data_IF_405391460681
#
_entry.id   IF_405391460681
#
_cell.length_a   1.000
_cell.length_b   1.000
_cell.length_c   1.000
_cell.angle_alpha   90.00
_cell.angle_beta   90.00
_cell.angle_gamma   90.00
#
_symmetry.space_group_name_H-M   'P 1'
#
loop_
_entity.id
_entity.type
_entity.pdbx_description
1 polymer ?
#
# COMPACT_ATOMS: atom_id res chain seq x y z
N UNK A 1 -6.75 -15.29 -8.45
CA UNK A 1 -5.50 -16.23 -9.03
C UNK A 1 -6.62 -17.58 -8.49
N UNK A 2 -6.61 -18.91 -8.63
CA UNK A 2 -7.03 -19.70 -8.26
C UNK A 2 -5.44 -20.47 -7.79
N UNK A 3 -5.27 -21.30 -6.80
CA UNK A 3 -4.31 -21.52 -6.09
C UNK A 3 -4.66 -23.48 -5.87
N UNK A 4 -3.69 -24.12 -6.06
CA UNK A 4 -3.89 -25.85 -6.16
C UNK A 4 -2.54 -26.21 -6.02
N UNK A 5 -2.29 -27.21 -5.76
CA UNK A 5 -0.67 -28.05 -5.95
C UNK A 5 0.19 -28.11 -7.34
N UNK A 6 -0.85 -28.03 -8.73
CA UNK A 6 0.47 -26.82 -9.61
C UNK A 6 0.64 -25.66 -9.55
N UNK A 7 0.11 -25.17 -8.56
CA UNK A 7 0.67 -23.85 -8.31
C UNK A 7 2.04 -23.59 -7.66
N UNK A 8 2.54 -24.78 -6.81
CA UNK A 8 3.41 -25.26 -5.70
C UNK A 8 4.35 -25.97 -6.55
N UNK A 9 4.32 -26.47 -7.68
CA UNK A 9 5.33 -27.24 -8.18
C UNK A 9 6.91 -27.29 -7.51
N UNK A 10 7.31 -25.71 -8.06
CA UNK A 10 8.63 -25.42 -7.37
C UNK A 10 8.25 -24.82 -5.96
N UNK A 11 8.03 -25.40 -5.01
CA UNK A 11 7.81 -25.01 -3.14
C UNK A 11 7.03 -26.38 -3.15
N UNK A 12 7.34 -27.52 -3.34
CA UNK A 12 6.45 -28.90 -2.32
C UNK A 12 6.35 -28.97 -0.91
N UNK A 13 7.75 -28.39 -0.58
CA UNK A 13 7.65 -28.30 0.90
C UNK A 13 6.76 -27.28 2.07
N UNK A 14 6.20 -26.33 1.24
CA UNK A 14 5.71 -25.59 1.56
C UNK A 14 4.27 -26.10 1.20
N UNK A 15 3.55 -26.64 0.33
CA UNK A 15 2.39 -27.12 -0.01
C UNK A 15 2.39 -28.63 0.75
N UNK A 16 3.02 -28.93 0.81
CA UNK A 16 2.99 -30.28 2.22
C UNK A 16 2.75 -30.04 3.49
N UNK A 17 3.38 -28.50 4.10
CA UNK A 17 3.24 -28.34 5.09
C UNK A 17 1.87 -27.65 5.32
N UNK A 18 1.08 -26.90 4.40
CA UNK A 18 -0.12 -26.38 4.07
C UNK A 18 -1.34 -27.58 4.05
N UNK A 19 -1.23 -28.83 3.43
CA UNK A 19 -1.54 -30.18 3.13
C UNK A 19 -1.38 -30.89 4.84
N UNK A 20 -1.34 -30.43 5.48
CA UNK A 20 -1.07 -30.92 7.01
C UNK A 20 -2.03 -30.08 7.83
N UNK A 21 -2.65 -28.96 7.78
CA UNK A 21 -3.11 -27.61 7.66
C UNK A 21 -5.18 -28.10 6.71
N UNK A 22 -5.04 -28.57 5.95
CA UNK A 22 -6.23 -29.10 5.43
C UNK A 22 -5.96 -28.14 4.40
N UNK A 23 -5.47 -27.21 3.80
CA UNK A 23 -5.30 -25.97 3.15
C UNK A 23 -4.63 -26.43 1.52
N UNK A 24 -5.88 -26.89 0.82
CA UNK A 24 -5.30 -27.53 -0.34
C UNK A 24 -6.03 -27.01 -1.86
N UNK A 25 -6.60 -25.85 -1.73
CA UNK A 25 -7.51 -25.45 -2.31
C UNK A 25 -7.76 -24.04 -2.19
N UNK A 26 -7.68 -23.12 -2.87
CA UNK A 26 -8.48 -21.74 -2.47
C UNK A 26 -8.10 -20.69 -3.83
N UNK A 27 -8.63 -19.71 -3.73
CA UNK A 27 -8.79 -18.30 -4.53
C UNK A 27 -8.22 -17.12 -3.42
N UNK A 28 -7.32 -16.79 -4.82
CA UNK A 28 -6.96 -15.41 -3.56
C UNK A 28 -7.74 -14.69 -4.98
N UNK A 29 -7.86 -13.06 -4.33
CA UNK A 29 -7.97 -11.56 -4.72
C UNK A 29 -6.89 -10.88 -4.45
N UNK A 30 -6.27 -9.73 -5.16
CA UNK A 30 -5.95 -9.03 -4.68
C UNK A 30 -7.23 -7.88 -4.75
N UNK A 31 -6.82 -6.60 -3.88
CA UNK A 31 -7.79 -5.07 -4.18
C UNK A 31 -6.74 -4.25 -3.73
N UNK A 32 -7.10 -3.01 -4.32
CA UNK A 32 -6.28 -1.69 -3.89
C UNK A 32 -7.36 -1.32 -3.55
N UNK A 33 -6.69 -0.65 -2.01
CA UNK A 33 -7.94 0.37 -1.09
C UNK A 33 -6.96 1.04 -0.25
N UNK A 34 -7.43 2.96 -0.87
CA UNK A 34 -6.63 4.05 -0.83
C UNK A 34 -5.29 4.12 -0.11
N UNK A 35 -4.28 4.89 -1.16
CA UNK A 35 -2.77 5.04 -1.33
C UNK A 35 -1.62 4.16 -0.87
N UNK A 36 -1.90 3.04 0.20
CA UNK A 36 -0.67 2.64 1.08
C UNK A 36 -1.40 0.93 1.19
N UNK A 37 -2.77 1.37 1.25
CA UNK A 37 -2.76 -0.38 1.87
C UNK A 37 -3.16 -1.82 0.43
N UNK A 38 -2.08 -2.14 0.75
CA UNK A 38 -2.25 -3.50 -1.00
C UNK A 38 -2.26 -4.26 0.11
N UNK A 39 -3.33 -5.55 -0.04
CA UNK A 39 -3.50 -7.23 0.62
C UNK A 39 -4.17 -7.58 -0.66
N UNK A 40 -4.22 -9.14 0.02
CA UNK A 40 -5.01 -9.98 -0.66
C UNK A 40 -5.93 -10.61 0.45
N UNK A 41 -6.66 -11.07 -0.01
CA UNK A 41 -8.21 -12.07 0.56
C UNK A 41 -7.82 -13.34 -0.15
N UNK A 42 -7.67 -14.40 0.81
CA UNK A 42 -7.48 -15.55 0.38
C UNK A 42 -8.81 -16.70 1.09
N UNK A 43 -9.48 -17.11 0.05
CA UNK A 43 -10.22 -18.55 0.89
C UNK A 43 -9.64 -19.52 0.08
N UNK A 44 -9.87 -20.71 1.34
CA UNK A 44 -8.99 -21.81 0.90
C UNK A 44 -10.24 -22.77 1.98
N UNK A 45 -9.94 -24.52 1.04
CA UNK A 45 -10.68 -25.20 1.24
C UNK A 45 -10.03 -26.34 1.60
N UNK A 46 -9.99 -27.51 2.60
CA UNK A 46 -9.85 -28.97 2.00
C UNK A 46 -10.32 -29.85 0.80
N UNK A 47 -11.25 -30.15 0.77
CA UNK A 47 -11.95 -30.96 -0.41
C UNK A 47 -12.41 -29.70 -1.53
N UNK A 48 -12.18 -30.52 -2.99
CA UNK A 48 -12.68 -29.94 -4.02
C UNK A 48 -12.27 -29.55 -4.81
N UNK A 49 -11.13 -29.24 -6.00
CA UNK A 49 -11.01 -27.99 -6.64
C UNK A 49 -12.07 -26.94 -7.17
N UNK A 50 -11.81 -25.68 -7.16
CA UNK A 50 -12.46 -24.62 -7.58
C UNK A 50 -12.58 -24.38 -8.96
N UNK A 51 -13.91 -24.78 -9.77
CA UNK A 51 -14.00 -25.12 -10.99
C UNK A 51 -14.72 -23.83 -11.55
N UNK A 52 -14.51 -24.05 -12.65
CA UNK A 52 -14.85 -22.70 -13.68
C UNK A 52 -16.31 -21.96 -13.36
N UNK A 53 -17.42 -23.00 -13.27
CA UNK A 53 -18.78 -22.59 -13.06
C UNK A 53 -18.78 -22.24 -11.77
N UNK A 54 -17.89 -22.82 -11.01
CA UNK A 54 -17.78 -21.75 -9.38
C UNK A 54 -17.70 -20.45 -9.54
N UNK A 55 -16.47 -20.72 -10.06
CA UNK A 55 -15.84 -19.31 -10.77
C UNK A 55 -16.43 -18.01 -10.56
N UNK A 56 -17.31 -18.57 -11.72
CA UNK A 56 -18.31 -17.55 -12.97
C UNK A 56 -19.25 -16.91 -12.04
N UNK A 57 -19.58 -18.38 -11.19
CA UNK A 57 -21.08 -17.46 -10.05
C UNK A 57 -20.63 -16.58 -8.96
N UNK A 58 -19.32 -17.11 -8.73
CA UNK A 58 -19.20 -16.14 -7.03
C UNK A 58 -18.34 -15.39 -7.81
N UNK A 59 -17.71 -14.79 -8.83
CA UNK A 59 -16.93 -14.02 -9.23
C UNK A 59 -17.51 -12.10 -8.14
N UNK A 60 -18.65 -12.15 -8.70
CA UNK A 60 -19.18 -10.91 -8.05
C UNK A 60 -19.18 -10.67 -6.22
N UNK A 61 -19.55 -12.00 -6.18
CA UNK A 61 -19.54 -12.08 -4.81
C UNK A 61 -18.42 -11.91 -3.85
N UNK A 62 -17.13 -12.55 -4.25
CA UNK A 62 -15.93 -12.83 -3.84
C UNK A 62 -15.44 -11.38 -4.06
N UNK A 63 -15.15 -10.28 -5.34
CA UNK A 63 -15.30 -9.38 -5.64
C UNK A 63 -15.32 -8.32 -4.48
N UNK A 64 -16.60 -7.97 -4.29
CA UNK A 64 -17.47 -7.74 -3.27
C UNK A 64 -17.20 -8.16 -1.96
N UNK A 65 -17.01 -8.91 -1.31
CA UNK A 65 -16.29 -9.47 -0.14
C UNK A 65 -14.82 -9.12 0.31
N UNK A 66 -13.77 -9.39 -0.80
CA UNK A 66 -12.45 -8.49 -0.66
C UNK A 66 -12.64 -7.25 -0.70
N UNK A 67 -13.45 -6.57 -1.52
CA UNK A 67 -13.23 -4.92 -1.45
C UNK A 67 -13.69 -4.62 0.15
N UNK A 68 -15.02 -4.94 0.69
CA UNK A 68 -15.61 -5.06 2.01
C UNK A 68 -14.53 -5.18 3.28
N UNK A 69 -14.16 -6.33 3.24
CA UNK A 69 -12.88 -6.64 4.29
C UNK A 69 -11.70 -5.61 3.88
N UNK A 70 -10.83 -5.36 2.39
CA UNK A 70 -10.08 -4.52 2.45
C UNK A 70 -10.69 -2.54 3.18
N UNK A 71 -11.81 -2.50 3.42
CA UNK A 71 -12.03 -1.28 3.38
C UNK A 71 -12.28 -1.39 4.77
N UNK A 72 -12.73 -2.08 5.26
CA UNK A 72 -12.50 -2.60 7.21
C UNK A 72 -11.56 -2.50 7.75
N UNK A 73 -10.36 -3.72 7.36
CA UNK A 73 -9.48 -4.07 7.60
C UNK A 73 -8.26 -2.40 7.44
N UNK A 74 -8.45 -1.83 6.37
CA UNK A 74 -7.52 -0.74 6.23
C UNK A 74 -7.86 0.33 7.02
N UNK A 75 -9.28 0.82 7.51
CA UNK A 75 -9.71 1.72 8.49
C UNK A 75 -9.20 1.06 9.61
N UNK A 76 -9.39 -0.27 10.37
CA UNK A 76 -8.60 -0.61 11.28
C UNK A 76 -6.64 -0.54 11.36
N UNK A 77 -6.59 -0.54 11.01
CA UNK A 77 -4.95 -0.63 10.25
C UNK A 77 -4.35 0.69 10.49
N UNK A 78 -5.32 1.83 9.85
CA UNK A 78 -4.51 2.83 9.83
C UNK A 78 -5.17 3.83 10.94
N UNK A 79 -5.87 3.15 11.37
CA UNK A 79 -6.69 3.86 13.10
C UNK A 79 -5.92 3.08 14.32
N UNK A 80 -4.64 2.00 14.11
CA UNK A 80 -3.90 1.87 15.00
C UNK A 80 -2.97 2.40 15.14
N UNK A 81 -2.67 3.00 16.35
CA UNK A 81 -1.15 3.68 15.60
C UNK A 81 0.24 3.41 15.89
N UNK A 82 0.40 3.62 14.45
CA UNK A 82 1.80 4.17 14.67
C UNK A 82 1.98 5.26 12.86
N UNK A 83 0.68 5.04 12.11
CA UNK A 83 0.93 5.69 11.07
C UNK A 83 -0.19 6.27 10.17
N UNK A 84 -0.20 7.51 11.35
CA UNK A 84 -1.07 9.11 10.27
C UNK A 84 -0.05 9.64 9.72
N UNK A 85 0.76 9.08 8.41
CA UNK A 85 1.61 10.39 7.75
C UNK A 85 1.06 11.87 7.52
N UNK A 86 -0.10 12.04 8.02
CA UNK A 86 -0.23 13.77 7.60
C UNK A 86 -0.47 14.10 8.98
N UNK A 87 -0.72 13.52 9.99
CA UNK A 87 0.02 14.29 11.34
C UNK A 87 1.26 14.61 11.69
N UNK A 88 1.95 14.08 10.90
CA UNK A 88 3.24 14.25 10.80
C UNK A 88 3.70 16.00 10.26
N UNK A 89 3.38 16.46 9.02
CA UNK A 89 3.64 17.15 8.20
C UNK A 89 2.63 18.78 8.18
N UNK A 90 3.69 20.02 8.42
CA UNK A 90 2.68 21.25 8.45
C UNK A 90 2.00 21.14 6.78
N UNK A 91 1.08 22.19 6.55
CA UNK A 91 0.90 22.37 5.96
C UNK A 91 1.81 23.13 4.39
N UNK A 92 2.58 23.88 5.18
CA UNK A 92 4.05 24.75 4.95
C UNK A 92 4.74 23.55 4.10
N UNK A 93 5.31 22.29 4.95
CA UNK A 93 6.11 21.37 4.51
C UNK A 93 5.45 20.87 3.58
N UNK A 94 4.14 20.37 3.36
CA UNK A 94 3.36 19.45 2.73
C UNK A 94 3.36 20.60 0.67
N UNK A 95 3.19 21.87 0.92
CA UNK A 95 3.61 22.84 -0.39
C UNK A 95 5.10 22.41 -0.91
N UNK A 96 5.95 22.70 -0.24
CA UNK A 96 7.34 22.72 -0.32
C UNK A 96 7.78 21.35 -1.08
N UNK A 97 7.04 19.99 -0.31
CA UNK A 97 7.35 18.79 -1.00
C UNK A 97 6.68 18.23 -2.23
N UNK A 98 5.26 18.99 -2.40
CA UNK A 98 4.74 19.22 -3.39
C UNK A 98 5.52 19.81 -4.65
N UNK A 99 6.37 20.63 -4.37
CA UNK A 99 7.27 21.43 -5.49
C UNK A 99 8.39 20.26 -5.71
N UNK A 100 9.14 19.91 -4.36
CA UNK A 100 10.05 18.79 -4.64
C UNK A 100 9.80 17.95 -5.47
N UNK A 101 8.71 17.22 -5.52
CA UNK A 101 7.97 16.13 -6.34
C UNK A 101 8.06 16.30 -7.51
N UNK A 102 7.76 17.33 -7.87
CA UNK A 102 8.18 18.06 -9.54
C UNK A 102 9.22 18.71 -9.92
N UNK A 103 10.31 18.38 -9.30
CA UNK A 103 11.72 18.29 -9.12
C UNK A 103 12.35 20.02 -9.71
N UNK A 104 11.45 20.54 -8.73
CA UNK A 104 12.07 22.26 -8.64
C UNK A 104 13.54 22.88 -7.76
N UNK A 105 13.84 23.38 -7.93
CA UNK A 105 15.09 23.76 -7.00
C UNK A 105 14.20 24.47 -5.83
N UNK A 106 15.30 24.21 -4.86
CA UNK A 106 14.89 25.34 -3.54
C UNK A 106 14.81 26.92 -3.81
N UNK A 107 15.93 27.13 -5.04
CA UNK A 107 15.72 29.13 -5.65
C UNK A 107 14.47 29.10 -6.00
N UNK A 108 14.11 27.98 -7.01
CA UNK A 108 12.44 27.83 -7.44
C UNK A 108 11.19 27.97 -6.41
N UNK A 109 11.72 27.52 -5.78
CA UNK A 109 10.26 26.91 -4.67
C UNK A 109 10.15 28.22 -3.92
N UNK A 110 11.83 28.45 -3.51
CA UNK A 110 11.79 30.10 -2.56
C UNK A 110 10.66 31.00 -3.28
N UNK A 111 10.96 31.24 -4.89
CA UNK A 111 10.71 32.41 -5.29
C UNK A 111 8.97 32.00 -5.14
N UNK A 112 8.48 31.00 -5.93
CA UNK A 112 7.10 30.56 -5.85
C UNK A 112 6.51 30.93 -5.14
N UNK A 113 6.89 30.23 -3.79
CA UNK A 113 6.22 30.32 -2.36
C UNK A 113 6.43 31.47 -1.29
N UNK A 114 7.03 32.31 -2.29
CA UNK A 114 7.62 33.95 -1.06
C UNK A 114 8.23 34.30 -0.30
N UNK A 115 9.29 32.70 0.10
CA UNK A 115 10.23 32.56 0.92
C UNK A 115 11.82 32.52 0.53
N UNK A 116 12.76 32.22 1.05
CA UNK A 116 14.26 31.93 1.03
C UNK A 116 14.76 30.99 0.90
N UNK A 117 15.66 30.67 0.05
CA UNK A 117 16.17 29.27 -0.28
C UNK A 117 16.84 28.44 0.81
N UNK A 118 16.93 29.26 1.77
CA UNK A 118 17.01 29.03 3.10
C UNK A 118 15.85 28.02 3.75
N UNK A 119 14.73 28.93 3.50
CA UNK A 119 13.36 28.25 4.33
C UNK A 119 12.89 27.27 3.96
N UNK A 120 13.53 27.19 2.54
CA UNK A 120 12.84 25.94 1.58
C UNK A 120 13.98 24.83 2.28
N UNK A 121 15.47 24.86 2.03
CA UNK A 121 16.08 24.17 2.91
C UNK A 121 15.81 23.60 4.12
N UNK A 122 15.24 24.50 4.76
CA UNK A 122 14.54 24.08 6.67
C UNK A 122 13.82 23.31 6.20
N UNK A 123 12.55 23.38 5.60
CA UNK A 123 11.49 23.06 5.69
C UNK A 123 11.74 20.98 4.60
N UNK A 124 12.55 21.39 4.13
CA UNK A 124 12.93 19.84 3.72
C UNK A 124 13.65 18.57 4.12
N UNK A 125 14.84 19.50 5.45
CA UNK A 125 14.81 18.67 6.04
C UNK A 125 14.12 18.10 7.28
N UNK A 126 13.10 19.18 7.45
CA UNK A 126 12.06 18.82 8.96
C UNK A 126 11.18 17.50 8.07
N UNK A 127 11.10 17.84 6.67
CA UNK A 127 9.68 16.50 5.62
C UNK A 127 10.65 15.60 5.57
N UNK A 128 12.08 15.57 5.44
CA UNK A 128 13.26 14.18 5.70
C UNK A 128 12.66 13.33 6.70
N UNK A 129 13.49 14.09 7.98
CA UNK A 129 13.45 13.56 9.18
C UNK A 129 12.43 13.03 9.81
N UNK A 130 10.77 13.89 9.78
CA UNK A 130 9.40 13.85 9.97
C UNK A 130 9.39 11.75 8.72
N UNK A 131 9.16 12.22 7.85
CA UNK A 131 9.35 10.64 6.79
C UNK A 131 10.19 9.82 6.64
N UNK A 132 11.07 9.90 7.60
CA UNK A 132 12.37 8.60 7.85
C UNK A 132 12.64 8.70 6.43
N UNK A 133 13.57 9.78 5.86
CA UNK A 133 13.64 9.40 4.39
C UNK A 133 15.33 10.47 4.14
N UNK A 134 16.37 9.54 3.44
CA UNK A 134 17.38 9.90 3.57
C UNK A 134 17.79 10.91 2.68
N UNK A 135 17.18 11.49 1.37
CA UNK A 135 17.15 12.63 0.56
C UNK A 135 15.68 13.09 0.38
N UNK A 136 15.73 14.26 -0.18
CA UNK A 136 14.59 14.86 -0.82
C UNK A 136 13.63 14.21 -1.40
N UNK A 137 14.56 13.43 -2.48
CA UNK A 137 13.59 12.24 -3.82
C UNK A 137 12.98 11.01 -2.80
N UNK A 138 13.65 10.79 -1.90
CA UNK A 138 13.06 9.43 -0.97
C UNK A 138 11.67 9.86 0.00
N UNK A 139 11.96 11.37 0.07
CA UNK A 139 10.71 11.82 1.26
C UNK A 139 9.78 12.28 0.29
N UNK A 140 9.89 12.77 -1.13
CA UNK A 140 9.16 12.65 -1.84
C UNK A 140 8.24 11.19 -2.51
N UNK A 141 8.69 10.53 -3.24
CA UNK A 141 8.78 8.99 -3.64
C UNK A 141 7.72 8.35 -2.19
N UNK A 142 8.01 8.25 -0.99
CA UNK A 142 7.67 7.74 0.33
C UNK A 142 6.67 8.37 0.36
N UNK A 143 6.44 10.14 0.39
CA UNK A 143 5.20 11.03 0.46
C UNK A 143 3.93 10.38 -0.80
N UNK A 144 4.56 10.06 -2.28
CA UNK A 144 3.38 9.93 -3.22
C UNK A 144 2.82 8.03 -2.45
N UNK A 145 3.90 7.74 -2.06
CA UNK A 145 3.64 6.05 -1.72
C UNK A 145 2.28 6.22 -0.77
N UNK A 146 2.47 7.28 0.13
CA UNK A 146 1.29 7.35 1.22
C UNK A 146 0.06 8.21 0.99
N UNK A 147 0.04 8.47 -0.02
CA UNK A 147 -1.06 9.64 -0.59
C UNK A 147 -1.22 10.51 -0.22
N UNK A 148 0.24 11.73 0.66
CA UNK A 148 0.36 12.67 0.97
C UNK A 148 0.01 13.81 -0.21
N UNK A 149 1.01 13.63 -1.13
CA UNK A 149 1.16 14.48 -2.37
C UNK A 149 0.60 13.59 -3.81
#
# INVERSE_FOLDING_TARGET
>A
MLWSEDTFKDHTLLYGEMKKFNLNYGWLQSSWYNSAAKGVVTLSRSTEAITLKELDAKEAKMSKLVRLTHACLSEIITLSPPYNPLEKLSTREVEVLKWVADGKTGEVIGKVLGVTERTVTHHTVNIMQKLNATNKTAAAVKAALLGII
#
